data_IF_063260740290
#
_entry.id   IF_063260740290
#
_cell.length_a   1.000
_cell.length_b   1.000
_cell.length_c   1.000
_cell.angle_alpha   90.00
_cell.angle_beta   90.00
_cell.angle_gamma   90.00
#
_symmetry.space_group_name_H-M   'P 1'
#
loop_
_entity.id
_entity.type
_entity.pdbx_description
1 polymer ?
#
# COMPACT_ATOMS: atom_id res chain seq x y z
N UNK A 1 18.53 56.81 -50.19
CA UNK A 1 18.60 57.28 -48.34
C UNK A 1 17.65 55.84 -47.99
N UNK A 2 18.42 54.72 -47.54
CA UNK A 2 18.20 53.36 -47.27
C UNK A 2 18.15 53.24 -45.31
N UNK A 3 17.31 53.40 -44.58
CA UNK A 3 17.15 53.39 -43.18
C UNK A 3 16.84 51.96 -43.07
N UNK A 4 18.13 51.23 -42.62
CA UNK A 4 17.92 49.60 -42.60
C UNK A 4 17.85 49.33 -41.22
N UNK A 5 16.46 48.10 -40.82
CA UNK A 5 16.50 47.49 -39.44
C UNK A 5 17.24 46.91 -38.99
N UNK A 6 17.46 47.18 -37.42
CA UNK A 6 17.97 46.45 -36.23
C UNK A 6 16.71 46.57 -35.19
N UNK A 7 15.98 45.61 -35.26
CA UNK A 7 14.67 45.41 -33.92
C UNK A 7 14.19 44.09 -33.98
N UNK A 8 14.84 42.99 -34.13
CA UNK A 8 14.12 41.71 -33.89
C UNK A 8 15.37 40.72 -33.61
N UNK A 9 15.67 40.63 -32.23
CA UNK A 9 16.60 40.19 -31.68
C UNK A 9 16.49 40.25 -29.88
N UNK A 10 15.80 40.63 -29.32
CA UNK A 10 15.74 40.65 -27.78
C UNK A 10 14.67 39.98 -27.56
N UNK A 11 13.46 39.19 -27.78
CA UNK A 11 12.36 38.79 -28.18
C UNK A 11 12.43 37.00 -28.20
N UNK A 12 13.12 36.81 -28.79
CA UNK A 12 13.74 35.22 -28.57
C UNK A 12 14.55 34.46 -27.63
N UNK A 13 15.81 35.51 -27.02
CA UNK A 13 16.91 34.72 -26.25
C UNK A 13 16.19 34.76 -24.41
N UNK A 14 14.85 35.80 -24.67
CA UNK A 14 14.29 35.63 -22.81
C UNK A 14 13.60 34.42 -22.42
N UNK A 15 12.79 34.06 -23.51
CA UNK A 15 11.90 32.98 -23.42
C UNK A 15 12.59 32.06 -23.62
N UNK A 16 13.71 31.23 -23.63
CA UNK A 16 14.85 30.01 -23.62
C UNK A 16 15.08 30.37 -22.00
N UNK A 17 15.71 31.61 -21.55
CA UNK A 17 16.31 31.81 -20.61
C UNK A 17 15.49 31.77 -19.35
N UNK A 18 14.30 32.10 -19.60
CA UNK A 18 12.94 32.17 -18.42
C UNK A 18 12.73 30.55 -18.33
N UNK A 19 12.27 29.88 -19.76
CA UNK A 19 12.22 28.34 -19.73
C UNK A 19 12.93 27.41 -19.11
N UNK A 20 14.51 27.96 -19.61
CA UNK A 20 15.90 26.97 -19.08
C UNK A 20 16.11 27.03 -17.66
N UNK A 21 15.85 28.28 -16.77
CA UNK A 21 16.39 28.56 -15.54
C UNK A 21 14.99 28.11 -14.24
N UNK A 22 13.58 28.48 -15.22
CA UNK A 22 12.85 27.92 -14.34
C UNK A 22 12.41 26.22 -14.42
N UNK A 23 12.96 25.57 -15.86
CA UNK A 23 13.60 23.84 -15.58
C UNK A 23 14.56 23.66 -14.57
N UNK A 24 15.59 24.12 -14.53
CA UNK A 24 16.78 23.96 -13.55
C UNK A 24 16.37 23.94 -12.44
N UNK A 25 15.76 25.25 -11.47
CA UNK A 25 15.23 25.65 -10.11
C UNK A 25 14.27 24.01 -10.36
N UNK A 26 12.97 23.90 -10.78
CA UNK A 26 11.98 22.86 -10.48
C UNK A 26 12.84 21.77 -10.64
N UNK A 27 13.71 21.10 -11.35
CA UNK A 27 14.61 19.54 -11.11
C UNK A 27 15.33 19.96 -10.47
N UNK A 28 16.10 20.81 -9.08
CA UNK A 28 17.03 21.09 -8.47
C UNK A 28 15.78 20.79 -7.04
N UNK A 29 15.00 21.32 -6.81
CA UNK A 29 14.10 21.55 -5.82
C UNK A 29 13.13 19.80 -5.89
N UNK A 30 13.07 19.25 -7.22
CA UNK A 30 12.91 17.66 -7.01
C UNK A 30 13.76 16.67 -6.47
N UNK A 31 14.84 17.72 -6.74
CA UNK A 31 15.91 16.51 -6.44
C UNK A 31 16.48 16.95 -4.82
N UNK A 32 16.04 17.40 -4.41
CA UNK A 32 16.58 17.47 -2.69
C UNK A 32 14.86 17.19 -2.18
N UNK A 33 13.80 17.05 -2.93
CA UNK A 33 12.43 16.54 -2.38
C UNK A 33 12.68 15.72 -1.49
N UNK A 34 12.04 14.98 -0.35
CA UNK A 34 12.32 14.24 0.60
C UNK A 34 13.90 13.89 1.03
N UNK A 35 14.31 15.18 0.94
CA UNK A 35 15.69 15.04 1.35
C UNK A 35 17.10 14.13 0.21
N UNK A 36 16.05 13.96 -1.11
CA UNK A 36 16.89 12.95 -2.05
C UNK A 36 16.73 11.65 -1.89
N UNK A 37 15.42 11.29 -1.45
CA UNK A 37 15.26 10.20 -1.28
C UNK A 37 14.27 9.25 -2.53
N UNK A 38 13.82 10.34 -3.21
CA UNK A 38 13.27 10.57 -4.68
C UNK A 38 14.20 10.28 -5.82
N UNK A 39 14.17 9.35 -6.70
CA UNK A 39 14.35 9.47 -8.01
C UNK A 39 13.73 10.31 -9.08
N UNK A 40 14.21 11.36 -9.38
CA UNK A 40 13.56 12.09 -10.59
C UNK A 40 13.32 11.62 -11.37
N UNK A 41 14.35 10.76 -12.15
CA UNK A 41 13.99 10.07 -13.21
C UNK A 41 12.33 8.94 -13.72
N UNK A 42 12.66 8.29 -12.44
CA UNK A 42 11.37 7.79 -12.19
C UNK A 42 10.15 8.47 -11.79
N UNK A 43 10.07 9.50 -11.31
CA UNK A 43 9.07 10.13 -10.60
C UNK A 43 8.50 10.70 -11.95
N UNK A 44 9.20 11.45 -13.03
CA UNK A 44 8.43 12.21 -14.38
C UNK A 44 8.34 11.18 -15.41
N UNK A 45 8.59 9.70 -14.65
CA UNK A 45 8.44 8.40 -15.72
C UNK A 45 7.28 8.33 -15.14
N UNK A 46 6.92 7.76 -14.04
CA UNK A 46 5.42 7.65 -13.46
C UNK A 46 4.27 8.35 -13.61
N UNK A 47 4.71 9.67 -13.70
CA UNK A 47 3.67 11.23 -13.47
C UNK A 47 3.57 11.07 -15.11
N UNK A 48 4.56 11.06 -15.99
CA UNK A 48 4.14 11.26 -17.65
C UNK A 48 4.42 12.47 -17.47
N UNK A 49 5.58 13.30 -17.15
CA UNK A 49 5.49 14.89 -16.98
C UNK A 49 7.32 15.24 -16.62
N UNK A 50 7.50 15.97 -18.35
CA UNK A 50 8.61 16.06 -18.24
C UNK A 50 9.48 17.55 -16.87
N UNK A 51 8.24 18.12 -16.58
CA UNK A 51 8.84 19.37 -15.59
C UNK A 51 8.26 18.59 -13.82
N UNK A 52 8.60 18.60 -13.46
CA UNK A 52 8.44 18.62 -11.93
C UNK A 52 8.88 19.36 -11.03
N UNK A 53 8.34 19.87 -9.96
CA UNK A 53 8.59 20.75 -9.07
C UNK A 53 8.44 19.87 -7.39
N UNK A 54 9.48 19.96 -6.54
CA UNK A 54 9.45 19.31 -5.33
C UNK A 54 8.76 20.36 -4.40
N UNK A 55 7.82 19.97 -3.79
CA UNK A 55 6.83 21.20 -2.61
C UNK A 55 7.50 20.34 -1.30
N UNK A 56 7.83 20.88 -0.15
CA UNK A 56 7.94 20.01 0.99
C UNK A 56 9.56 20.42 1.38
N UNK A 57 9.96 20.99 2.24
CA UNK A 57 11.60 20.43 3.06
C UNK A 57 11.77 19.87 4.01
N UNK A 58 10.96 18.83 4.29
CA UNK A 58 10.58 18.16 5.53
C UNK A 58 10.66 16.92 5.02
N UNK A 59 11.44 15.43 4.94
CA UNK A 59 11.75 14.45 4.89
C UNK A 59 10.83 13.27 4.90
N UNK A 60 9.75 13.82 6.07
CA UNK A 60 8.79 13.02 6.14
C UNK A 60 7.32 13.09 5.42
N UNK A 61 7.30 14.11 4.71
CA UNK A 61 5.90 14.42 3.93
C UNK A 61 6.61 15.46 2.47
N UNK A 62 6.53 15.08 1.86
CA UNK A 62 7.52 16.08 0.27
C UNK A 62 6.01 15.58 -0.69
N UNK A 63 5.97 16.28 -1.67
CA UNK A 63 5.11 16.55 -3.04
C UNK A 63 5.88 17.03 -3.96
N UNK A 64 5.62 15.81 -5.36
CA UNK A 64 6.83 16.14 -6.02
C UNK A 64 5.00 16.55 -7.54
N UNK A 65 5.10 17.94 -7.96
CA UNK A 65 3.96 18.41 -8.56
C UNK A 65 4.42 19.13 -9.97
N UNK A 66 3.69 18.66 -11.28
CA UNK A 66 3.26 19.95 -12.33
C UNK A 66 3.52 20.98 -12.01
N UNK A 67 4.46 22.03 -12.04
CA UNK A 67 4.11 23.35 -11.98
C UNK A 67 3.08 24.29 -13.03
N UNK A 68 2.89 23.04 -13.95
CA UNK A 68 1.76 24.16 -15.14
C UNK A 68 0.26 24.29 -14.62
N UNK A 69 0.03 22.60 -14.25
CA UNK A 69 -1.59 22.18 -13.69
C UNK A 69 -1.85 21.81 -12.51
N UNK A 70 -0.94 21.50 -11.60
CA UNK A 70 -0.81 20.62 -10.39
C UNK A 70 -1.39 19.30 -10.34
N UNK A 71 -2.09 18.77 -11.65
CA UNK A 71 -2.80 17.52 -11.88
C UNK A 71 -1.92 16.07 -11.55
N UNK A 72 -0.65 16.42 -12.27
CA UNK A 72 0.45 15.73 -12.17
C UNK A 72 0.92 15.63 -10.93
N UNK A 73 0.91 14.65 -9.37
CA UNK A 73 1.47 15.16 -8.48
C UNK A 73 1.88 13.93 -7.93
N UNK A 74 2.92 13.51 -7.05
CA UNK A 74 3.15 12.63 -6.19
C UNK A 74 3.44 12.84 -4.93
N UNK A 75 1.77 12.49 -3.86
CA UNK A 75 2.45 12.47 -2.53
C UNK A 75 3.38 11.64 -1.79
N UNK A 76 4.06 11.98 -1.04
CA UNK A 76 5.32 11.17 -0.46
C UNK A 76 5.26 11.47 1.19
N UNK A 77 4.96 10.25 2.05
CA UNK A 77 4.61 10.54 3.28
C UNK A 77 5.67 9.27 3.72
N UNK A 78 6.81 9.68 4.37
CA UNK A 78 7.97 8.89 5.10
C UNK A 78 7.76 8.94 6.83
N UNK A 79 7.84 7.61 7.35
CA UNK A 79 7.91 7.38 8.86
C UNK A 79 8.52 6.62 9.40
N UNK A 80 8.95 6.64 10.84
CA UNK A 80 10.15 5.82 10.95
C UNK A 80 9.33 5.60 13.38
N UNK A 81 9.59 4.19 13.06
CA UNK A 81 9.15 3.09 13.82
C UNK A 81 8.05 3.14 14.24
N UNK A 82 6.42 3.58 13.05
CA UNK A 82 5.39 3.76 13.07
C UNK A 82 4.97 3.54 11.59
N UNK A 83 4.08 3.22 11.11
CA UNK A 83 3.56 3.77 9.80
C UNK A 83 2.94 5.16 9.82
N UNK A 84 2.62 5.90 8.31
CA UNK A 84 2.14 7.08 7.90
C UNK A 84 0.73 7.62 9.27
N UNK A 85 0.33 8.42 9.65
CA UNK A 85 -1.26 8.47 9.52
C UNK A 85 -1.79 8.77 8.53
N UNK A 86 -2.80 8.03 8.75
CA UNK A 86 -3.94 7.56 7.36
C UNK A 86 -3.59 6.44 6.58
N UNK A 87 -2.60 5.38 6.95
CA UNK A 87 -1.88 4.70 5.77
C UNK A 87 -2.80 3.99 5.15
N UNK A 88 -3.55 3.25 6.35
CA UNK A 88 -4.54 2.75 5.70
C UNK A 88 -6.14 3.58 5.05
N UNK A 89 -6.15 4.51 5.62
CA UNK A 89 -7.21 5.51 5.05
C UNK A 89 -6.50 5.54 3.90
N UNK A 90 -5.54 6.30 3.86
CA UNK A 90 -5.33 5.91 2.28
C UNK A 90 -5.25 5.32 1.15
N UNK A 91 -4.84 4.13 1.85
CA UNK A 91 -5.32 2.50 0.73
C UNK A 91 -6.50 2.26 0.49
N UNK A 92 -7.16 2.78 0.72
CA UNK A 92 -8.66 3.13 0.95
C UNK A 92 -9.45 1.23 2.39
N UNK A 93 -8.36 1.51 2.94
CA UNK A 93 -8.59 0.70 4.06
C UNK A 93 -9.39 0.66 5.37
N UNK A 94 -9.73 1.82 5.63
CA UNK A 94 -10.13 2.24 7.03
C UNK A 94 -11.52 1.78 7.34
N UNK A 95 -12.34 1.18 6.32
CA UNK A 95 -13.06 0.43 6.41
C UNK A 95 -13.56 -1.35 5.88
N UNK A 96 -12.65 -2.18 6.57
CA UNK A 96 -12.86 -3.39 5.72
C UNK A 96 -13.91 -4.19 5.46
N UNK A 97 -15.21 -3.39 6.41
CA UNK A 97 -16.68 -4.02 6.04
C UNK A 97 -17.45 -3.58 4.72
N UNK A 98 -16.52 -2.64 3.94
CA UNK A 98 -16.90 -2.31 2.64
C UNK A 98 -16.39 -3.13 1.84
N UNK A 99 -15.54 -4.26 1.98
CA UNK A 99 -14.73 -5.11 0.82
C UNK A 99 -14.48 -4.70 -0.53
N UNK A 100 -13.88 -5.36 -1.35
CA UNK A 100 -13.64 -4.54 -2.57
C UNK A 100 -11.83 -3.76 -2.64
N UNK A 101 -11.29 -3.63 -1.24
CA UNK A 101 -10.25 -2.65 -1.25
C UNK A 101 -8.98 -3.80 -1.09
N UNK A 102 -8.67 -4.81 -1.61
CA UNK A 102 -7.97 -5.84 -1.44
C UNK A 102 -6.61 -4.98 -1.82
N UNK A 103 -6.06 -5.40 -1.21
CA UNK A 103 -4.14 -5.12 -1.69
C UNK A 103 -3.21 -5.79 -2.56
N UNK A 104 -2.46 -5.74 -3.48
CA UNK A 104 -1.72 -6.11 -4.38
C UNK A 104 -0.06 -6.01 -3.94
N UNK A 105 0.44 -7.59 -3.51
CA UNK A 105 1.85 -7.20 -3.42
C UNK A 105 2.51 -6.59 -4.95
N UNK A 106 3.91 -6.16 -4.45
CA UNK A 106 4.24 -5.55 -5.83
C UNK A 106 5.09 -7.02 -6.42
N UNK A 107 5.33 -7.80 -6.08
CA UNK A 107 5.87 -9.24 -5.88
C UNK A 107 7.71 -9.50 -5.76
N UNK A 108 8.05 -10.64 -6.26
CA UNK A 108 9.18 -10.70 -6.40
C UNK A 108 10.41 -9.97 -4.62
N UNK A 109 9.30 -10.68 -3.33
CA UNK A 109 9.84 -10.45 -2.23
C UNK A 109 10.23 -9.01 -1.82
N UNK A 110 9.48 -8.28 -2.61
CA UNK A 110 9.61 -6.84 -1.84
C UNK A 110 8.54 -6.45 -1.02
N UNK A 111 8.94 -5.68 0.51
CA UNK A 111 7.86 -5.29 1.13
C UNK A 111 7.02 -3.95 0.84
N UNK A 112 6.50 -4.13 -0.47
CA UNK A 112 5.25 -3.02 -0.87
C UNK A 112 4.25 -3.90 -1.23
N UNK A 113 3.18 -3.46 -0.99
CA UNK A 113 1.76 -3.17 -1.00
C UNK A 113 0.85 -2.04 -2.04
N UNK A 114 0.61 -2.43 -3.58
CA UNK A 114 -0.43 -1.37 -4.03
C UNK A 114 -1.66 -1.32 -3.49
N UNK A 115 -2.55 -0.43 -3.75
CA UNK A 115 -3.51 -0.07 -3.17
C UNK A 115 -4.75 -0.62 -4.49
N UNK A 116 -5.95 -1.36 -3.52
CA UNK A 116 -7.29 -1.01 -4.45
C UNK A 116 -7.51 -0.10 -5.26
N UNK A 117 -7.30 1.45 -4.63
CA UNK A 117 -8.05 2.58 -5.07
C UNK A 117 -6.12 2.50 -6.23
N UNK A 118 -6.33 2.79 -7.33
CA UNK A 118 -5.05 3.59 -8.01
C UNK A 118 -4.22 4.34 -7.86
N UNK A 119 -3.34 4.49 -8.18
CA UNK A 119 -2.13 5.51 -7.76
C UNK A 119 -1.34 5.50 -6.22
N UNK A 120 -2.21 4.36 -5.41
CA UNK A 120 -1.53 4.58 -3.69
C UNK A 120 -0.81 2.97 -3.83
N UNK A 121 0.29 3.66 -2.78
CA UNK A 121 1.04 2.08 -2.61
C UNK A 121 1.94 2.01 -1.40
N UNK A 122 1.90 1.36 -0.53
CA UNK A 122 2.23 1.15 0.97
C UNK A 122 3.46 0.53 1.02
N UNK A 123 4.97 0.88 1.77
CA UNK A 123 5.71 -0.19 1.97
C UNK A 123 6.55 0.06 3.17
N UNK A 124 7.14 -0.94 4.01
CA UNK A 124 7.66 -1.26 5.24
C UNK A 124 9.15 -1.99 4.94
N UNK A 125 10.35 -1.14 5.64
CA UNK A 125 11.53 -2.11 6.36
C UNK A 125 11.76 -2.12 7.73
N UNK A 126 12.28 -3.06 8.16
CA UNK A 126 12.54 -3.23 9.65
C UNK A 126 13.99 -2.81 10.04
N UNK A 127 14.43 -1.95 11.02
CA UNK A 127 15.48 -1.45 10.87
C UNK A 127 16.27 -2.61 12.35
N UNK A 128 17.54 -3.12 12.40
CA UNK A 128 18.03 -4.10 13.11
C UNK A 128 18.37 -2.80 14.64
N UNK A 129 18.07 -3.35 16.07
CA UNK A 129 18.23 -2.82 17.25
C UNK A 129 19.07 -1.67 17.37
N UNK A 130 18.00 -1.25 17.87
CA UNK A 130 18.02 0.91 18.44
C UNK A 130 16.70 1.44 18.42
N UNK A 131 16.46 2.34 19.30
CA UNK A 131 15.52 3.29 18.75
C UNK A 131 14.64 3.52 17.51
N UNK A 132 15.14 2.96 16.50
CA UNK A 132 15.33 3.35 14.63
C UNK A 132 13.98 2.73 14.29
N UNK A 133 12.96 1.65 15.04
CA UNK A 133 11.99 0.78 14.36
C UNK A 133 11.74 0.97 13.13
N UNK A 134 10.63 0.89 12.57
CA UNK A 134 10.59 0.13 11.56
C UNK A 134 10.70 1.66 10.16
N UNK A 135 11.19 1.87 8.78
CA UNK A 135 11.04 2.36 8.18
C UNK A 135 9.91 2.18 7.15
N UNK A 136 8.50 3.72 7.25
CA UNK A 136 7.57 2.73 6.48
C UNK A 136 7.32 4.19 5.30
N UNK A 137 6.83 3.77 4.08
CA UNK A 137 6.47 4.81 2.89
C UNK A 137 5.42 4.61 2.41
N UNK A 138 4.57 5.54 2.28
CA UNK A 138 3.29 5.54 1.79
C UNK A 138 3.19 6.46 0.69
N UNK A 139 2.62 5.97 -0.83
CA UNK A 139 2.54 7.14 -1.74
C UNK A 139 1.46 7.20 -2.66
N UNK A 140 1.13 8.39 -2.89
CA UNK A 140 -0.27 8.89 -3.47
C UNK A 140 0.12 9.57 -4.91
N UNK A 141 -0.22 8.97 -6.03
CA UNK A 141 0.09 9.27 -7.92
C UNK A 141 -1.24 9.80 -7.92
N UNK A 142 -1.15 10.60 -8.80
CA UNK A 142 -1.87 11.42 -9.75
C UNK A 142 -1.33 11.71 -10.92
N UNK A 143 -1.98 11.72 -12.18
CA UNK A 143 -1.32 11.85 -13.23
C UNK A 143 -2.46 12.73 -14.08
N UNK A 144 -1.41 13.48 -14.59
CA UNK A 144 -2.40 15.03 -15.70
C UNK A 144 -3.20 15.00 -16.29
N UNK A 145 -3.66 13.46 -16.95
CA UNK A 145 -4.69 12.94 -17.51
C UNK A 145 -5.43 12.59 -16.29
N UNK A 146 -6.33 13.31 -16.01
CA UNK A 146 -7.32 13.36 -15.16
C UNK A 146 -8.58 12.31 -15.09
N UNK A 147 -8.22 11.74 -16.57
CA UNK A 147 -9.59 10.74 -16.85
C UNK A 147 -8.87 9.26 -16.93
N UNK A 148 -7.80 9.38 -16.72
CA UNK A 148 -7.31 7.54 -16.85
C UNK A 148 -6.42 7.79 -15.39
N UNK A 149 -7.08 6.56 -14.23
CA UNK A 149 -6.85 6.07 -13.16
C UNK A 149 -5.82 5.14 -13.05
N UNK A 150 -4.47 5.77 -12.26
CA UNK A 150 -3.30 5.30 -12.22
C UNK A 150 -3.64 3.63 -11.83
N UNK A 151 -4.06 2.50 -12.96
CA UNK A 151 -4.86 1.35 -12.31
C UNK A 151 -4.26 0.13 -13.22
N UNK A 152 -3.58 0.89 -14.82
CA UNK A 152 -2.90 -0.21 -15.63
C UNK A 152 -1.43 -0.97 -15.30
N UNK A 153 -1.19 -1.94 -15.63
CA UNK A 153 -0.05 -2.77 -15.80
C UNK A 153 0.75 -2.21 -14.94
N UNK A 154 1.32 -1.53 -16.17
CA UNK A 154 2.12 -0.56 -16.45
C UNK A 154 2.72 0.70 -15.69
N UNK A 155 1.71 1.07 -14.83
CA UNK A 155 1.56 2.43 -14.12
C UNK A 155 1.76 1.87 -12.40
N UNK A 156 1.11 0.85 -12.51
CA UNK A 156 0.88 0.04 -10.72
C UNK A 156 2.92 -0.52 -10.65
N UNK A 157 3.21 -0.56 -11.95
CA UNK A 157 4.57 -1.57 -11.73
C UNK A 157 5.56 -0.03 -11.51
N UNK A 158 5.25 1.17 -12.24
CA UNK A 158 6.03 2.04 -11.84
C UNK A 158 5.77 2.58 -10.65
N UNK A 159 4.69 2.70 -9.89
CA UNK A 159 4.41 3.36 -8.84
C UNK A 159 5.11 2.20 -7.76
N UNK A 160 5.05 1.26 -7.67
CA UNK A 160 5.87 -0.13 -7.23
C UNK A 160 7.62 0.29 -7.50
N UNK A 161 7.64 0.49 -8.21
CA UNK A 161 9.43 0.66 -8.80
C UNK A 161 9.81 2.03 -7.84
N UNK A 162 9.02 3.15 -7.92
CA UNK A 162 9.48 4.61 -7.37
C UNK A 162 9.17 4.36 -5.44
N UNK A 163 8.33 3.76 -5.04
CA UNK A 163 8.32 3.09 -3.99
C UNK A 163 9.15 2.14 -3.29
N UNK A 164 9.77 1.00 -3.79
CA UNK A 164 10.71 0.32 -3.71
C UNK A 164 12.16 1.06 -3.78
N UNK A 165 12.13 1.67 -4.57
CA UNK A 165 13.60 2.98 -4.90
C UNK A 165 13.50 3.50 -3.75
N UNK A 166 12.61 4.16 -3.39
CA UNK A 166 12.20 5.07 -2.23
C UNK A 166 12.79 5.08 -1.10
N UNK A 167 12.25 3.57 -0.92
CA UNK A 167 12.05 2.60 0.51
C UNK A 167 14.00 2.10 1.02
N UNK A 168 14.09 1.28 -0.29
CA UNK A 168 15.75 0.98 0.10
C UNK A 168 16.91 2.16 0.03
N UNK A 169 16.44 3.38 -0.79
CA UNK A 169 17.27 4.69 -0.02
C UNK A 169 16.62 5.17 1.21
N UNK A 170 15.77 5.27 1.55
CA UNK A 170 15.23 5.46 3.23
C UNK A 170 16.13 4.49 4.09
N UNK A 171 16.21 2.74 4.22
CA UNK A 171 16.59 1.89 4.01
C UNK A 171 17.81 2.05 4.61
N UNK A 172 18.91 2.55 3.67
CA UNK A 172 20.35 2.67 3.24
C UNK A 172 20.13 4.34 4.01
N UNK A 173 20.10 5.08 4.01
CA UNK A 173 20.47 7.05 5.32
C UNK A 173 20.02 6.00 6.79
N UNK A 174 18.71 5.08 6.65
CA UNK A 174 18.30 5.19 8.30
C UNK A 174 19.19 4.15 8.31
N UNK A 175 20.15 3.01 8.09
CA UNK A 175 20.92 1.79 8.42
C UNK A 175 20.16 0.32 8.66
N UNK A 176 19.32 0.62 7.90
CA UNK A 176 18.17 -0.79 8.27
C UNK A 176 18.75 -1.86 7.64
N UNK A 177 17.90 -3.00 7.89
CA UNK A 177 18.67 -4.22 7.35
C UNK A 177 18.55 -3.92 5.81
N UNK A 178 19.13 -4.12 4.83
CA UNK A 178 18.75 -4.02 3.01
C UNK A 178 18.08 -5.37 2.95
N UNK A 179 16.62 -4.69 2.49
CA UNK A 179 15.90 -6.06 1.94
C UNK A 179 16.65 -7.21 1.53
N UNK A 180 16.61 -8.64 1.88
CA UNK A 180 17.05 -9.48 0.83
C UNK A 180 17.17 -8.87 -0.28
N UNK A 181 17.86 -9.27 -1.01
CA UNK A 181 18.14 -9.15 -2.60
C UNK A 181 17.11 -9.78 -3.32
N UNK A 182 16.17 -9.24 -3.75
CA UNK A 182 14.74 -9.27 -4.42
C UNK A 182 15.19 -9.86 -5.68
N UNK A 183 15.38 -11.55 -6.06
CA UNK A 183 15.48 -12.31 -7.33
C UNK A 183 14.93 -11.26 -8.16
N UNK A 184 15.53 -10.62 -9.57
CA UNK A 184 14.64 -9.66 -10.22
C UNK A 184 15.24 -7.94 -10.79
N UNK A 185 16.32 -7.82 -9.92
CA UNK A 185 16.81 -6.27 -9.88
C UNK A 185 15.42 -5.19 -10.09
N UNK A 186 15.47 -4.45 -10.87
CA UNK A 186 14.16 -3.37 -11.14
C UNK A 186 12.82 -3.71 -10.77
N UNK A 187 11.75 -2.99 -10.64
CA UNK A 187 10.75 -4.17 -10.51
C UNK A 187 10.02 -3.28 -12.42
N UNK A 188 9.99 -4.39 -12.91
CA UNK A 188 9.95 -4.22 -14.02
C UNK A 188 7.99 -4.83 -14.21
N UNK A 189 7.60 -5.56 -13.59
CA UNK A 189 6.44 -5.97 -13.42
C UNK A 189 5.90 -6.55 -12.00
N UNK A 190 4.54 -6.25 -12.13
CA UNK A 190 3.70 -6.52 -11.10
C UNK A 190 2.81 -7.65 -10.76
N UNK A 191 2.70 -8.29 -9.82
CA UNK A 191 1.50 -9.57 -9.97
C UNK A 191 0.06 -9.24 -10.41
N UNK A 192 -0.68 -9.86 -10.90
CA UNK A 192 -2.03 -9.41 -11.58
C UNK A 192 -2.65 -8.99 -10.73
N UNK A 193 -3.67 -7.98 -10.63
CA UNK A 193 -4.56 -7.79 -9.49
C UNK A 193 -5.78 -8.54 -9.33
N UNK A 194 -5.88 -9.83 -8.98
CA UNK A 194 -7.18 -10.99 -9.02
C UNK A 194 -8.20 -10.34 -8.08
N UNK A 195 -8.29 -9.58 -7.15
CA UNK A 195 -9.15 -9.02 -6.35
C UNK A 195 -10.72 -9.42 -6.91
N UNK A 196 -10.54 -9.35 -8.39
CA UNK A 196 -11.67 -9.27 -8.91
C UNK A 196 -12.23 -10.21 -9.27
N UNK A 197 -11.09 -11.24 -9.53
CA UNK A 197 -11.94 -12.71 -10.31
C UNK A 197 -12.56 -13.58 -9.26
N UNK A 198 -13.50 -14.11 -8.99
CA UNK A 198 -14.19 -14.88 -8.35
C UNK A 198 -13.34 -16.32 -8.86
N UNK A 199 -13.09 -17.14 -7.65
CA UNK A 199 -12.44 -18.24 -7.74
C UNK A 199 -13.56 -19.05 -6.81
N UNK A 200 -13.99 -20.10 -7.39
CA UNK A 200 -14.65 -21.47 -7.07
C UNK A 200 -13.94 -21.98 -5.73
N UNK A 201 -14.78 -22.50 -4.75
CA UNK A 201 -14.68 -23.29 -3.58
C UNK A 201 -13.10 -24.15 -3.86
N UNK A 202 -12.19 -24.32 -2.84
CA UNK A 202 -11.14 -24.95 -2.98
C UNK A 202 -9.77 -25.05 -4.26
N UNK A 203 -10.84 -23.56 -5.30
CA UNK A 203 -9.42 -23.26 -6.00
C UNK A 203 -8.98 -22.00 -6.37
N UNK A 204 -8.67 -21.33 -4.85
CA UNK A 204 -7.90 -20.03 -4.45
C UNK A 204 -6.60 -20.71 -4.48
N UNK A 205 -5.91 -20.08 -5.44
CA UNK A 205 -4.48 -20.23 -5.05
C UNK A 205 -3.59 -19.22 -4.27
N UNK A 206 -4.21 -18.09 -3.88
CA UNK A 206 -3.46 -17.21 -3.57
C UNK A 206 -3.35 -16.77 -1.94
N UNK A 207 -4.31 -15.80 -1.58
CA UNK A 207 -3.85 -15.39 -0.23
C UNK A 207 -5.22 -16.33 0.96
N UNK A 208 -6.56 -16.77 -0.05
CA UNK A 208 -7.29 -17.70 0.37
C UNK A 208 -7.17 -19.06 0.27
N UNK A 209 -5.94 -19.13 -0.64
CA UNK A 209 -5.62 -20.97 -0.69
C UNK A 209 -5.67 -21.74 1.11
N UNK A 210 -6.62 -22.53 0.80
CA UNK A 210 -6.61 -23.62 1.86
C UNK A 210 -7.99 -23.54 2.56
N UNK A 211 -8.68 -22.63 1.91
CA UNK A 211 -10.18 -22.19 2.66
C UNK A 211 -11.37 -23.04 1.24
N UNK A 212 -12.15 -23.82 2.55
CA UNK A 212 -13.32 -24.51 0.75
C UNK A 212 -14.42 -23.76 0.69
N UNK A 213 -14.29 -22.38 0.22
CA UNK A 213 -15.41 -21.34 -0.15
C UNK A 213 -15.04 -20.77 -0.87
N UNK A 214 -15.98 -20.23 -2.27
CA UNK A 214 -15.42 -18.97 -2.81
C UNK A 214 -15.16 -18.15 -2.48
N UNK A 215 -14.01 -17.55 -3.36
CA UNK A 215 -13.19 -15.96 -3.14
C UNK A 215 -12.80 -15.43 -3.85
N UNK A 216 -12.48 -14.23 -3.29
CA UNK A 216 -11.41 -12.84 -3.79
C UNK A 216 -10.32 -12.92 -3.57
N UNK A 217 -9.17 -13.14 -4.02
CA UNK A 217 -7.85 -13.68 -3.52
C UNK A 217 -7.24 -12.45 -4.18
N UNK A 218 -5.94 -12.56 -3.50
CA UNK A 218 -4.66 -11.44 -4.62
C UNK A 218 -3.72 -12.56 -3.83
N UNK A 219 -2.50 -12.30 -5.49
CA UNK A 219 -1.09 -13.10 -5.27
C UNK A 219 -0.49 -13.13 -3.73
N UNK A 220 0.08 -14.36 -3.61
CA UNK A 220 0.73 -14.26 -2.13
C UNK A 220 1.81 -13.76 -2.37
N UNK A 221 3.06 -12.84 -1.77
CA UNK A 221 4.36 -12.55 -1.30
C UNK A 221 4.91 -12.87 0.11
N UNK A 222 6.35 -13.47 0.26
CA UNK A 222 6.70 -13.36 1.31
C UNK A 222 6.77 -12.31 2.05
N UNK A 223 7.34 -10.94 1.36
CA UNK A 223 7.65 -10.02 2.16
C UNK A 223 6.26 -8.97 2.39
N UNK A 224 5.06 -8.98 1.92
CA UNK A 224 3.84 -8.14 1.84
C UNK A 224 3.42 -7.75 2.93
N UNK A 225 3.88 -7.06 3.55
CA UNK A 225 3.22 -5.92 4.63
C UNK A 225 1.90 -6.20 5.43
N UNK A 226 0.93 -6.54 4.32
CA UNK A 226 -0.81 -6.66 4.46
C UNK A 226 -0.95 -7.33 3.16
N UNK A 227 -2.01 -8.24 3.71
CA UNK A 227 -2.58 -9.64 2.90
C UNK A 227 -4.24 -9.43 2.95
N UNK A 228 -4.65 -9.77 2.08
CA UNK A 228 -6.17 -9.60 2.06
C UNK A 228 -6.65 -11.01 1.06
N UNK A 229 -7.54 -11.61 1.96
CA UNK A 229 -8.72 -12.59 1.21
C UNK A 229 -10.39 -12.51 1.59
N UNK A 230 -11.01 -12.40 0.64
CA UNK A 230 -12.39 -12.00 0.77
C UNK A 230 -13.29 -13.79 0.47
N UNK A 231 -13.67 -14.08 1.49
CA UNK A 231 -15.06 -14.84 1.22
C UNK A 231 -16.22 -14.47 0.87
N UNK A 232 -16.54 -15.42 -0.21
CA UNK A 232 -17.92 -15.04 -0.19
C UNK A 232 -18.83 -16.53 -1.12
N UNK A 233 -20.02 -16.03 -1.28
CA UNK A 233 -20.68 -17.00 -1.53
C UNK A 233 -20.39 -17.29 -3.29
N UNK A 234 -21.06 -18.42 -3.91
CA UNK A 234 -20.81 -18.87 -5.26
C UNK A 234 -21.39 -17.91 -6.33
N UNK A 235 -22.28 -17.27 -5.59
CA UNK A 235 -22.66 -16.08 -6.50
C UNK A 235 -21.81 -14.79 -6.89
N UNK A 236 -21.27 -14.35 -6.01
CA UNK A 236 -20.12 -13.91 -5.62
C UNK A 236 -20.29 -12.70 -4.83
N UNK A 237 -21.24 -12.91 -3.76
CA UNK A 237 -21.83 -11.86 -2.96
C UNK A 237 -20.62 -12.03 -1.73
N UNK A 238 -20.56 -10.70 -1.02
CA UNK A 238 -18.92 -10.80 -0.36
C UNK A 238 -19.48 -11.20 0.95
N UNK A 239 -18.77 -12.28 1.72
CA UNK A 239 -19.36 -12.69 2.94
C UNK A 239 -18.88 -12.03 4.37
N UNK A 240 -16.91 -11.88 4.24
CA UNK A 240 -16.11 -11.39 4.97
C UNK A 240 -14.89 -10.97 4.35
N UNK A 241 -13.94 -10.20 4.95
CA UNK A 241 -12.72 -9.82 4.87
C UNK A 241 -11.39 -10.76 5.56
N UNK A 242 -10.53 -11.11 5.38
CA UNK A 242 -9.77 -11.54 6.20
C UNK A 242 -8.40 -11.11 5.71
N UNK A 243 -7.59 -10.56 6.58
CA UNK A 243 -6.64 -9.55 6.75
C UNK A 243 -5.25 -9.43 7.68
N UNK A 244 -4.37 -9.22 7.08
CA UNK A 244 -3.14 -9.65 7.97
C UNK A 244 -2.36 -8.25 7.60
N UNK A 245 -1.86 -8.10 9.17
CA UNK A 245 -1.52 -6.56 9.16
C UNK A 245 0.04 -7.24 9.75
N UNK A 246 1.83 -6.64 9.26
CA UNK A 246 2.54 -7.04 9.37
C UNK A 246 3.38 -5.58 10.12
N UNK A 247 4.27 -5.91 11.55
CA UNK A 247 4.82 -4.72 11.55
C UNK A 247 4.22 -3.52 11.86
N UNK A 248 4.81 -2.25 10.91
CA UNK A 248 3.92 -0.94 11.97
C UNK A 248 2.14 -1.16 11.11
N UNK A 249 2.07 -1.75 10.46
CA UNK A 249 1.05 -2.06 9.76
C UNK A 249 0.01 -2.68 11.00
N UNK A 250 0.28 -3.05 11.83
CA UNK A 250 -0.34 -3.42 13.28
C UNK A 250 -0.79 -2.38 13.80
N UNK A 251 -0.03 -1.46 14.34
CA UNK A 251 -0.49 -0.04 15.11
C UNK A 251 -1.51 0.49 14.34
N UNK A 252 -1.83 0.56 12.74
CA UNK A 252 -1.85 1.31 11.98
C UNK A 252 -4.02 0.90 11.81
N UNK A 253 -3.73 -0.57 11.85
CA UNK A 253 -4.91 -1.69 12.31
C UNK A 253 -5.66 -1.15 13.00
N UNK A 254 -4.77 -1.20 14.31
CA UNK A 254 -5.65 -0.92 16.03
C UNK A 254 -5.96 0.57 16.11
N UNK A 255 -5.61 1.48 15.03
CA UNK A 255 -6.04 3.39 15.28
C UNK A 255 -6.82 3.73 14.18
N UNK A 256 -6.89 2.82 12.71
CA UNK A 256 -7.27 3.86 11.87
C UNK A 256 -8.19 2.86 11.23
N UNK A 257 -8.81 1.71 11.77
CA UNK A 257 -9.65 0.77 10.88
C UNK A 257 -10.84 1.23 11.75
N UNK A 258 -12.23 1.45 11.70
CA UNK A 258 -13.54 1.45 12.27
C UNK A 258 -13.49 1.04 13.02
N UNK A 259 -13.16 -0.53 13.23
CA UNK A 259 -13.06 -1.07 14.78
C UNK A 259 -12.22 -1.39 14.96
N UNK A 260 -11.02 -0.98 14.75
CA UNK A 260 -9.78 -0.60 15.68
C UNK A 260 -9.60 -0.60 16.73
N UNK A 261 -10.43 0.20 17.72
CA UNK A 261 -10.54 0.19 18.86
C UNK A 261 -11.53 -0.89 19.86
N UNK A 262 -11.36 -2.16 18.93
CA UNK A 262 -12.03 -3.37 19.34
C UNK A 262 -10.56 -4.53 19.62
N UNK A 263 -9.43 -3.95 18.87
CA UNK A 263 -8.24 -4.98 18.66
C UNK A 263 -7.37 -4.33 19.77
N UNK A 264 -7.90 -4.55 20.79
CA UNK A 264 -6.71 -3.84 21.90
C UNK A 264 -5.92 -5.17 22.37
N UNK A 265 -6.51 -6.41 22.31
CA UNK A 265 -5.81 -7.89 22.93
C UNK A 265 -5.46 -8.68 21.77
N UNK A 266 -4.93 -9.34 22.22
CA UNK A 266 -4.14 -10.50 21.27
C UNK A 266 -4.39 -11.16 20.07
N UNK A 267 -5.40 -11.57 21.13
CA UNK A 267 -6.97 -12.54 20.81
C UNK A 267 -7.94 -11.82 21.07
N UNK A 268 -9.37 -12.13 20.21
CA UNK A 268 -10.35 -11.84 20.77
C UNK A 268 -11.66 -12.01 19.72
N UNK A 269 -13.08 -11.47 19.65
CA UNK A 269 -13.99 -11.28 18.59
C UNK A 269 -15.19 -11.33 19.74
N UNK A 270 -16.47 -11.00 18.69
CA UNK A 270 -17.84 -10.84 18.66
C UNK A 270 -18.51 -10.02 18.02
N UNK A 271 -19.43 -9.86 17.04
CA UNK A 271 -20.63 -9.23 16.70
C UNK A 271 -19.43 -9.15 15.01
N UNK A 272 -19.33 -10.62 14.81
CA UNK A 272 -19.15 -10.30 13.03
C UNK A 272 -16.98 -10.05 12.92
N UNK A 273 -16.50 -9.61 14.10
CA UNK A 273 -14.93 -9.69 14.05
C UNK A 273 -14.25 -10.72 15.04
N UNK A 274 -13.70 -11.15 14.66
CA UNK A 274 -12.24 -12.02 14.91
C UNK A 274 -11.11 -11.60 14.85
N UNK A 275 -10.18 -11.77 15.51
CA UNK A 275 -8.57 -11.43 15.16
C UNK A 275 -7.60 -12.60 16.44
N UNK A 276 -6.44 -12.36 15.87
CA UNK A 276 -5.33 -13.33 16.51
C UNK A 276 -4.40 -12.86 16.22
N UNK A 277 -2.70 -13.09 16.85
CA UNK A 277 -1.72 -12.25 16.80
C UNK A 277 -0.56 -13.16 16.66
N UNK A 278 0.61 -13.36 16.08
CA UNK A 278 1.60 -14.21 16.14
C UNK A 278 2.94 -13.15 16.14
N UNK A 279 4.21 -13.59 16.45
CA UNK A 279 5.35 -13.42 16.38
C UNK A 279 6.16 -13.49 15.42
N UNK A 280 6.85 -12.51 14.68
CA UNK A 280 7.49 -12.07 13.12
C UNK A 280 8.88 -11.98 13.42
N UNK A 281 9.63 -12.43 12.42
CA UNK A 281 10.89 -11.95 12.30
C UNK A 281 10.92 -10.14 11.89
N UNK A 282 10.17 -9.68 11.33
CA UNK A 282 9.62 -8.35 11.04
C UNK A 282 8.90 -7.57 12.24
N UNK A 283 8.63 -8.45 13.05
CA UNK A 283 7.34 -7.32 14.62
C UNK A 283 6.39 -8.19 14.45
N UNK A 284 5.51 -7.84 15.31
CA UNK A 284 3.98 -9.27 15.62
C UNK A 284 3.15 -8.75 14.23
N UNK A 285 2.68 -9.32 13.96
CA UNK A 285 1.39 -9.78 13.49
C UNK A 285 0.41 -9.65 13.54
N UNK A 286 -1.02 -9.33 12.87
CA UNK A 286 -2.20 -9.33 13.40
C UNK A 286 -3.46 -9.45 12.08
N UNK A 287 -3.73 -10.62 12.76
CA UNK A 287 -4.72 -11.64 11.62
C UNK A 287 -6.26 -10.95 11.92
N UNK A 288 -6.90 -10.73 11.35
CA UNK A 288 -8.71 -10.34 11.56
C UNK A 288 -8.99 -10.93 10.46
N UNK A 289 -10.49 -11.56 11.01
CA UNK A 289 -11.70 -11.45 9.89
C UNK A 289 -13.08 -10.86 10.25
N UNK A 290 -13.59 -9.90 9.24
CA UNK A 290 -14.53 -8.73 9.40
C UNK A 290 -15.82 -9.04 8.48
N UNK A 291 -16.53 -9.16 8.93
CA UNK A 291 -18.32 -9.76 8.17
C UNK A 291 -18.66 -8.45 6.87
N UNK A 292 -18.50 -8.14 6.00
CA UNK A 292 -18.74 -7.10 4.62
C UNK A 292 -19.94 -7.09 4.93
N UNK A 293 -20.38 -5.72 4.54
CA UNK A 293 -21.60 -4.88 4.36
C UNK A 293 -22.02 -5.18 2.86
N UNK A 294 -23.58 -5.61 2.63
CA UNK A 294 -24.02 -5.94 1.65
C UNK A 294 -24.69 -4.92 1.33
N UNK A 295 -24.51 -3.83 0.54
CA UNK A 295 -25.33 -2.39 0.38
C UNK A 295 -26.12 -2.91 -0.72
N UNK A 296 -26.31 -4.04 -1.64
CA UNK A 296 -27.87 -3.93 -2.53
C UNK A 296 -28.49 -4.21 -1.53
N UNK A 297 -28.38 -5.15 -0.17
CA UNK A 297 -29.76 -5.14 1.10
C UNK A 297 -29.29 -4.18 2.12
N UNK A 298 -28.87 -3.47 1.95
CA UNK A 298 -28.47 -2.63 3.12
C UNK A 298 -28.24 -3.08 4.47
N UNK A 299 -27.44 -4.22 4.60
CA UNK A 299 -27.20 -5.26 5.65
C UNK A 299 -25.94 -5.97 5.91
N UNK A 300 -25.83 -6.24 7.27
CA UNK A 300 -24.36 -7.48 7.25
C UNK A 300 -25.08 -8.60 6.97
N UNK A 301 -24.31 -9.66 6.64
CA UNK A 301 -24.68 -10.68 6.67
C UNK A 301 -23.09 -11.32 6.80
N UNK A 302 -23.66 -11.57 8.41
CA UNK A 302 -22.75 -12.11 8.99
C UNK A 302 -22.64 -13.93 9.09
N UNK A 303 -21.65 -14.28 8.85
CA UNK A 303 -21.42 -15.81 8.39
C UNK A 303 -21.79 -16.53 9.64
N UNK A 304 -22.07 -18.03 10.26
CA UNK A 304 -21.51 -18.50 11.26
C UNK A 304 -20.51 -18.22 11.81
N UNK A 305 -20.10 -18.34 13.05
CA UNK A 305 -18.71 -17.53 13.94
C UNK A 305 -18.01 -19.15 13.50
N UNK A 306 -18.84 -19.75 13.61
CA UNK A 306 -17.45 -20.98 13.23
C UNK A 306 -16.84 -20.81 12.05
N UNK A 307 -18.36 -20.35 10.45
CA UNK A 307 -16.94 -20.40 9.44
C UNK A 307 -16.01 -19.28 9.56
N UNK A 308 -16.17 -17.97 10.32
CA UNK A 308 -15.26 -16.97 10.48
C UNK A 308 -14.03 -17.42 11.17
N UNK A 309 -14.28 -18.16 12.02
CA UNK A 309 -13.19 -18.83 13.25
C UNK A 309 -12.30 -20.18 12.48
N UNK A 310 -12.66 -20.22 11.65
CA UNK A 310 -11.83 -21.48 10.47
C UNK A 310 -11.69 -20.96 9.37
N UNK A 311 -12.02 -20.21 8.82
CA UNK A 311 -11.57 -19.25 7.76
C UNK A 311 -9.87 -18.28 8.66
N UNK A 312 -10.09 -17.81 9.58
CA UNK A 312 -9.67 -16.80 10.22
C UNK A 312 -7.81 -17.90 10.41
N UNK A 313 -8.49 -19.03 11.51
CA UNK A 313 -7.38 -20.00 11.69
C UNK A 313 -6.57 -20.95 10.83
N UNK A 314 -7.21 -20.88 9.36
CA UNK A 314 -6.71 -21.27 7.76
C UNK A 314 -5.90 -20.45 7.43
N UNK A 315 -6.15 -19.18 7.36
CA UNK A 315 -5.62 -18.06 6.69
C UNK A 315 -4.40 -17.62 7.21
N UNK A 316 -4.67 -17.23 8.72
CA UNK A 316 -3.32 -17.01 9.65
C UNK A 316 -2.60 -17.85 10.22
N UNK A 317 -2.30 -19.34 9.81
CA UNK A 317 -1.45 -20.44 9.99
C UNK A 317 -0.78 -20.31 8.42
N UNK A 318 -1.32 -20.41 7.08
CA UNK A 318 -0.72 -20.29 6.23
C UNK A 318 -0.48 -19.20 5.78
N UNK A 319 -0.48 -17.75 6.69
CA UNK A 319 0.23 -16.77 6.28
C UNK A 319 1.17 -16.36 6.93
N UNK A 320 0.98 -16.94 8.58
CA UNK A 320 2.03 -16.82 9.45
C UNK A 320 3.35 -17.97 9.04
N UNK A 321 2.68 -19.45 8.40
CA UNK A 321 3.93 -20.04 7.88
C UNK A 321 4.84 -19.40 7.06
N UNK A 322 4.39 -18.85 5.77
CA UNK A 322 4.67 -18.27 4.49
C UNK A 322 5.68 -16.87 4.98
N UNK A 323 5.17 -16.43 5.98
CA UNK A 323 6.17 -15.22 6.59
C UNK A 323 7.40 -15.75 7.59
N UNK A 324 7.90 -16.93 7.91
CA UNK A 324 8.10 -17.42 8.93
C UNK A 324 8.13 -17.07 10.45
N UNK A 325 6.87 -16.70 10.17
CA UNK A 325 6.22 -15.95 12.30
C UNK A 325 5.83 -17.56 12.79
N UNK A 326 5.51 -17.74 14.64
CA UNK A 326 5.34 -18.02 15.28
C UNK A 326 3.92 -18.37 14.93
N UNK A 327 3.46 -19.65 15.69
CA UNK A 327 2.19 -20.34 14.89
C UNK A 327 1.01 -19.10 15.79
N UNK A 328 -0.09 -18.76 15.16
CA UNK A 328 -1.16 -17.76 15.54
C UNK A 328 -1.51 -18.37 16.91
N UNK A 329 -1.45 -17.65 17.82
CA UNK A 329 -2.64 -17.71 18.91
C UNK A 329 -3.74 -18.12 18.82
N UNK A 330 -4.16 -19.05 19.89
CA UNK A 330 -5.43 -19.88 19.12
C UNK A 330 -6.81 -19.25 19.75
N UNK A 331 -8.12 -19.05 18.64
CA UNK A 331 -9.20 -18.25 18.92
C UNK A 331 -9.99 -18.81 20.21
N UNK A 332 -10.63 -17.94 20.86
CA UNK A 332 -12.06 -18.30 21.96
C UNK A 332 -13.17 -19.11 21.62
N UNK A 333 -12.62 -20.28 22.10
CA UNK A 333 -13.95 -21.01 21.77
C UNK A 333 -15.05 -20.88 22.45
N UNK A 334 -15.02 -20.22 23.11
CA UNK A 334 -16.59 -19.24 23.53
C UNK A 334 -17.12 -18.04 22.57
N UNK A 335 -18.59 -17.56 22.59
CA UNK A 335 -18.72 -17.17 21.39
C UNK A 335 -19.53 -15.81 22.65
N UNK A 336 -18.82 -15.97 23.35
CA UNK A 336 -19.14 -14.58 25.15
C UNK A 336 -19.32 -13.39 24.39
N UNK A 337 -20.52 -12.84 24.56
CA UNK A 337 -21.06 -11.79 24.40
C UNK A 337 -19.86 -10.66 24.76
N UNK A 338 -19.16 -10.15 24.02
CA UNK A 338 -18.58 -8.80 24.54
C UNK A 338 -19.31 -7.93 25.43
N UNK A 339 -18.94 -7.86 26.54
CA UNK A 339 -19.55 -6.95 27.62
C UNK A 339 -19.21 -5.76 27.05
N UNK A 340 -20.28 -4.70 26.69
CA UNK A 340 -20.78 -2.95 26.20
C UNK A 340 -20.28 -2.21 27.76
#
# INVERSE_FOLDING_TARGET
MVVGAVVALALAGGGTLYATKGGWLDDRSLASACDGLLDTSEVKELLGADRLRGEGTETARCTAVDPDDGKAALQVQISRGEAPRTVLGTMARANPHIGGASVTPAGAGRPVVLGAQPGTASGSVSCAKGDGGSVTVLMRASRKDAGKLLGEPEERARLARVLTSTLERAAERWGCEKPVESEGGKVGEVPANTSRALRQAGKATGTCAGIDSASYETPTDDAAPIEDCELAEPSGTRLFQLSAYYGPYVKAARQETIRGKQLLTDVGGGGGLWWTTADCPQGDVLYTVETVWDEEKNTFHPPSPKLQKDALKTFAERSAERHGCSTPEPLPTNDGTSRS
#
